data_IF_562993834687
#
_entry.id   IF_562993834687
#
_cell.length_a   1.000
_cell.length_b   1.000
_cell.length_c   1.000
_cell.angle_alpha   90.00
_cell.angle_beta   90.00
_cell.angle_gamma   90.00
#
_symmetry.space_group_name_H-M   'P 1'
#
loop_
_entity.id
_entity.type
_entity.pdbx_description
1 polymer ?
#
# COMPACT_ATOMS: atom_id res chain seq x y z
N UNK A 1 12.26 6.02 54.64
CA UNK A 1 11.54 6.06 53.24
C UNK A 1 9.94 5.88 52.87
N UNK A 2 9.58 7.33 52.45
CA UNK A 2 7.99 7.77 52.48
C UNK A 2 7.82 6.95 51.09
N UNK A 3 7.31 5.75 50.77
CA UNK A 3 6.43 4.94 49.55
C UNK A 3 5.56 5.90 49.31
N UNK A 4 5.72 6.39 48.24
CA UNK A 4 4.43 6.86 47.46
C UNK A 4 3.08 6.05 47.55
N UNK A 5 2.02 6.80 47.89
CA UNK A 5 0.85 5.81 47.96
C UNK A 5 0.67 5.18 46.55
N UNK A 6 0.48 3.72 46.50
CA UNK A 6 0.48 2.63 45.15
C UNK A 6 1.34 3.01 45.04
N UNK A 7 2.77 2.79 45.25
CA UNK A 7 4.07 2.51 44.58
C UNK A 7 4.23 1.61 44.12
N UNK A 8 3.52 0.20 44.37
CA UNK A 8 3.48 -1.05 44.14
C UNK A 8 2.62 -1.46 42.69
N UNK A 9 1.70 -0.70 42.99
CA UNK A 9 0.81 -0.95 41.61
C UNK A 9 1.37 -0.43 40.42
N UNK A 10 2.20 0.94 40.50
CA UNK A 10 2.85 1.45 39.56
C UNK A 10 3.85 0.71 39.21
N UNK A 11 4.75 -0.32 39.81
CA UNK A 11 5.68 -1.14 39.34
C UNK A 11 5.25 -1.86 38.62
N UNK A 12 4.10 -3.05 39.36
CA UNK A 12 3.21 -3.74 39.01
C UNK A 12 2.98 -3.59 37.21
N UNK A 13 1.93 -2.46 37.04
CA UNK A 13 1.78 -2.24 35.88
C UNK A 13 2.95 -1.95 34.75
N UNK A 14 4.39 -1.49 34.96
CA UNK A 14 4.96 -0.83 34.80
C UNK A 14 5.88 -2.41 34.19
N UNK A 15 6.14 -3.47 34.89
CA UNK A 15 6.41 -4.73 34.28
C UNK A 15 5.24 -5.25 33.30
N UNK A 16 4.57 -4.67 33.39
CA UNK A 16 3.34 -5.56 32.17
C UNK A 16 3.72 -4.51 30.58
N UNK A 17 3.80 -3.35 31.06
CA UNK A 17 4.00 -2.45 29.83
C UNK A 17 5.40 -3.07 29.16
N UNK A 18 6.70 -3.67 29.88
CA UNK A 18 7.77 -4.17 29.68
C UNK A 18 7.51 -5.25 29.31
N UNK A 19 6.38 -6.15 29.65
CA UNK A 19 6.57 -7.73 28.92
C UNK A 19 6.43 -7.79 27.07
N UNK A 20 4.99 -6.47 26.89
CA UNK A 20 4.99 -6.19 25.25
C UNK A 20 6.10 -5.30 24.32
N UNK A 21 6.88 -4.61 25.58
CA UNK A 21 7.81 -3.72 25.11
C UNK A 21 7.70 -2.13 25.43
N UNK A 22 8.65 -1.14 25.37
CA UNK A 22 8.33 0.13 26.44
C UNK A 22 8.47 1.14 24.55
N UNK A 23 8.57 0.35 23.70
CA UNK A 23 9.12 1.17 22.21
C UNK A 23 7.97 0.72 21.21
N UNK A 24 6.68 0.06 21.48
CA UNK A 24 5.90 -0.20 20.86
C UNK A 24 5.47 0.98 19.46
N UNK A 25 5.63 2.21 19.54
CA UNK A 25 5.26 3.12 19.02
C UNK A 25 6.71 3.30 17.62
N UNK A 26 7.43 2.65 17.68
CA UNK A 26 8.99 2.25 16.95
C UNK A 26 8.58 1.08 15.91
N UNK A 27 7.52 0.30 15.83
CA UNK A 27 7.90 -1.42 15.14
C UNK A 27 6.96 -0.70 14.06
N UNK A 28 6.94 -1.86 13.28
CA UNK A 28 6.14 -1.99 11.85
C UNK A 28 4.54 -1.91 12.80
N UNK A 29 3.40 -1.31 12.01
CA UNK A 29 2.40 -1.54 12.19
C UNK A 29 1.93 -2.86 12.41
N UNK A 30 2.19 -4.10 11.64
CA UNK A 30 2.10 -5.10 12.19
C UNK A 30 2.39 -5.70 13.12
N UNK A 31 3.60 -5.21 13.69
CA UNK A 31 4.05 -5.77 15.37
C UNK A 31 3.28 -4.78 16.46
N UNK A 32 3.47 -3.87 15.88
CA UNK A 32 2.68 -2.23 16.79
C UNK A 32 1.04 -3.49 17.25
N UNK A 33 0.40 -3.46 16.46
CA UNK A 33 -0.81 -3.96 16.49
C UNK A 33 -1.20 -5.53 17.51
N UNK A 34 -0.27 -6.26 17.05
CA UNK A 34 0.02 -7.33 17.67
C UNK A 34 0.58 -7.23 19.55
N UNK A 35 1.03 -6.35 19.54
CA UNK A 35 1.69 -6.01 20.80
C UNK A 35 0.52 -5.39 21.73
N UNK A 36 0.16 -4.05 20.99
CA UNK A 36 -0.93 -3.60 21.46
C UNK A 36 -2.38 -4.35 22.23
N UNK A 37 -2.46 -4.90 20.92
CA UNK A 37 -3.74 -6.04 21.40
C UNK A 37 -3.77 -7.20 22.69
N UNK A 38 -2.44 -7.73 23.05
CA UNK A 38 -1.91 -8.59 24.01
C UNK A 38 -1.82 -8.02 24.97
N UNK A 39 -1.18 -6.50 25.20
CA UNK A 39 -0.88 -5.21 26.46
C UNK A 39 -2.80 -4.93 26.46
N UNK A 40 -3.39 -4.90 25.97
CA UNK A 40 -4.59 -4.15 26.28
C UNK A 40 -5.41 -5.43 27.28
N UNK A 41 -5.23 -6.39 26.09
CA UNK A 41 -5.89 -8.14 26.94
C UNK A 41 -5.54 -8.34 28.35
N UNK A 42 -4.34 -8.21 29.05
CA UNK A 42 -3.65 -7.91 29.94
C UNK A 42 -3.96 -6.86 30.93
N UNK A 43 -4.31 -5.73 30.54
CA UNK A 43 -4.36 -4.49 31.64
C UNK A 43 -5.94 -4.61 31.56
N UNK A 44 -6.42 -5.50 30.97
CA UNK A 44 -8.23 -5.77 31.35
C UNK A 44 -8.45 -6.99 32.17
N UNK A 45 -7.39 -7.44 32.79
CA UNK A 45 -7.56 -8.27 33.65
C UNK A 45 -7.97 -7.59 34.86
N UNK A 46 -9.23 -8.17 35.58
CA UNK A 46 -9.35 -7.72 37.13
C UNK A 46 -8.31 -7.40 37.64
N UNK A 47 -7.49 -7.91 37.94
CA UNK A 47 -6.25 -7.48 38.79
C UNK A 47 -5.22 -6.10 38.34
N UNK A 48 -5.53 -6.14 37.00
CA UNK A 48 -4.55 -4.53 36.35
C UNK A 48 -5.66 -3.70 36.16
N UNK A 49 -7.14 -4.11 36.50
CA UNK A 49 -8.17 -2.82 36.14
C UNK A 49 -8.22 -2.36 37.67
N UNK A 50 -7.86 -3.09 39.21
CA UNK A 50 -7.54 -2.52 40.21
C UNK A 50 -6.86 -1.37 40.08
N UNK A 51 -5.65 -2.58 40.11
CA UNK A 51 -4.19 -1.52 39.79
C UNK A 51 -4.48 0.35 39.14
N UNK A 52 -5.27 0.25 37.76
CA UNK A 52 -5.34 0.95 37.37
C UNK A 52 -6.36 2.04 37.54
N UNK A 53 -7.15 1.38 38.48
CA UNK A 53 -8.06 2.79 39.08
C UNK A 53 -7.81 2.98 40.08
N UNK A 54 -6.86 2.56 40.95
CA UNK A 54 -5.90 2.51 42.16
C UNK A 54 -5.02 4.05 41.80
N UNK A 55 -4.56 3.67 40.53
CA UNK A 55 -3.63 5.22 40.00
C UNK A 55 -4.78 5.81 39.22
N UNK A 56 -6.01 5.98 39.07
CA UNK A 56 -7.13 7.04 38.27
C UNK A 56 -6.28 6.73 36.70
N UNK A 57 -5.81 5.71 36.31
CA UNK A 57 -5.48 5.45 34.87
C UNK A 57 -6.34 5.60 33.84
N UNK A 58 -8.02 4.54 34.51
CA UNK A 58 -8.75 4.33 34.01
C UNK A 58 -8.64 5.29 32.17
N UNK A 59 -9.51 6.47 32.61
CA UNK A 59 -9.40 7.19 31.40
C UNK A 59 -8.38 7.38 30.15
N UNK A 60 -7.17 7.35 30.69
CA UNK A 60 -6.28 7.26 29.65
C UNK A 60 -6.27 5.63 29.46
N UNK A 61 -6.72 4.35 30.01
CA UNK A 61 -6.56 3.21 29.13
C UNK A 61 -7.20 3.23 28.06
N UNK A 62 -8.77 3.72 28.74
CA UNK A 62 -9.99 3.89 27.83
C UNK A 62 -9.24 4.41 26.27
N UNK A 63 -8.90 5.54 26.53
CA UNK A 63 -8.83 6.63 25.66
C UNK A 63 -7.51 5.73 24.28
N UNK A 64 -6.57 5.28 24.90
CA UNK A 64 -5.73 4.31 24.24
C UNK A 64 -6.28 3.24 23.63
N UNK A 65 -7.02 2.56 24.42
CA UNK A 65 -7.73 1.59 23.46
C UNK A 65 -8.84 2.04 22.31
N UNK A 66 -8.93 2.72 22.75
CA UNK A 66 -10.42 3.75 21.74
C UNK A 66 -8.96 4.06 20.60
N UNK A 67 -8.16 4.90 20.56
CA UNK A 67 -7.77 4.94 19.64
C UNK A 67 -6.87 3.80 18.90
N UNK A 68 -6.57 2.76 19.50
CA UNK A 68 -5.91 1.47 19.00
C UNK A 68 -7.28 0.82 18.25
N UNK A 69 -8.46 0.77 18.54
CA UNK A 69 -9.34 -0.19 17.67
C UNK A 69 -9.81 0.76 16.43
N UNK A 70 -9.88 2.37 16.44
CA UNK A 70 -9.77 2.92 15.60
C UNK A 70 -8.80 3.04 14.62
N UNK A 71 -7.60 2.80 15.01
CA UNK A 71 -6.18 2.69 14.15
C UNK A 71 -6.28 1.35 13.24
N UNK A 72 -7.34 0.07 13.81
CA UNK A 72 -7.00 -0.97 13.33
C UNK A 72 -8.33 -1.08 12.28
N UNK A 73 -9.84 -0.03 12.51
CA UNK A 73 -10.36 -0.33 11.12
C UNK A 73 -9.73 0.46 10.24
N UNK A 74 -8.87 1.49 10.59
CA UNK A 74 -8.51 2.25 9.32
C UNK A 74 -7.71 1.73 8.43
N UNK A 75 -6.66 0.90 9.70
CA UNK A 75 -5.77 -0.17 8.64
C UNK A 75 -6.50 -1.40 7.76
N UNK A 76 -7.10 -1.94 8.50
CA UNK A 76 -7.84 -3.01 7.79
C UNK A 76 -8.64 -2.44 6.19
N UNK A 77 -9.09 -1.25 6.44
CA UNK A 77 -10.35 -0.71 5.44
C UNK A 77 -8.99 -0.34 4.50
N UNK A 78 -7.66 0.03 4.75
CA UNK A 78 -6.58 0.39 3.72
C UNK A 78 -6.33 -1.01 2.76
N UNK A 79 -6.27 -2.10 3.93
CA UNK A 79 -5.63 -3.33 3.20
C UNK A 79 -6.47 -3.80 2.99
N UNK A 80 -7.79 -3.36 2.52
CA UNK A 80 -9.33 -4.40 1.61
C UNK A 80 -8.77 -3.59 -0.09
N UNK A 81 -8.86 -1.88 0.58
CA UNK A 81 -8.81 -0.89 -0.47
C UNK A 81 -7.24 -1.81 -1.61
N UNK A 82 -6.22 -1.70 -0.85
CA UNK A 82 -4.93 -2.06 -1.27
C UNK A 82 -4.98 -3.49 -2.13
N UNK A 83 -5.47 -4.40 -1.57
CA UNK A 83 -5.96 -5.88 -2.31
C UNK A 83 -6.87 -5.79 -3.40
N UNK A 84 -7.81 -5.15 -3.37
CA UNK A 84 -8.63 -4.20 -4.66
C UNK A 84 -8.25 -4.19 -5.63
N UNK A 85 -6.66 -2.88 -5.30
CA UNK A 85 -5.63 -2.08 -6.55
C UNK A 85 -4.69 -3.37 -7.14
N UNK A 86 -4.42 -4.36 -6.08
CA UNK A 86 -3.77 -5.05 -6.72
C UNK A 86 -4.31 -5.87 -8.17
N UNK A 87 -5.45 -6.02 -7.72
CA UNK A 87 -6.00 -7.00 -8.75
C UNK A 87 -6.59 -6.41 -10.01
N UNK A 88 -6.38 -5.03 -9.90
CA UNK A 88 -6.15 -3.90 -11.21
C UNK A 88 -5.04 -4.14 -12.33
N UNK A 89 -4.97 -4.53 -13.62
CA UNK A 89 -3.97 -4.15 -13.92
C UNK A 89 -3.44 -2.61 -14.04
N UNK A 90 -2.35 -2.72 -13.74
CA UNK A 90 -1.43 -1.08 -13.86
C UNK A 90 -1.60 -0.71 -15.16
N UNK A 91 -2.06 0.63 -15.54
CA UNK A 91 -1.99 0.75 -16.85
C UNK A 91 -0.72 0.31 -17.59
N UNK A 92 0.72 0.54 -17.43
CA UNK A 92 1.81 -0.61 -17.66
C UNK A 92 1.27 -1.85 -18.43
N UNK A 93 0.73 -2.60 -17.48
CA UNK A 93 0.34 -4.14 -17.97
C UNK A 93 -0.59 -3.81 -18.75
N UNK A 94 -1.78 -3.02 -19.06
CA UNK A 94 -3.39 -2.48 -19.87
C UNK A 94 -1.90 -2.36 -21.32
N UNK A 95 -1.20 -1.73 -21.31
CA UNK A 95 -0.53 -0.78 -22.40
C UNK A 95 0.51 -2.24 -22.95
N UNK A 96 0.87 -3.48 -22.25
CA UNK A 96 2.04 -4.27 -22.64
C UNK A 96 1.03 -5.09 -23.37
N UNK A 97 -0.06 -5.21 -22.77
CA UNK A 97 -0.99 -5.90 -23.24
C UNK A 97 -1.69 -5.86 -24.51
N UNK A 98 -2.10 -4.52 -24.56
CA UNK A 98 -2.46 -4.05 -25.77
C UNK A 98 -1.41 -3.92 -26.74
N UNK A 99 -0.53 -3.79 -26.38
CA UNK A 99 0.74 -3.58 -27.65
C UNK A 99 0.99 -5.20 -28.22
N UNK A 100 0.87 -5.97 -27.00
CA UNK A 100 0.55 -7.71 -27.62
C UNK A 100 0.00 -7.49 -28.72
N UNK A 101 -1.32 -7.62 -28.31
CA UNK A 101 -2.26 -7.42 -29.15
C UNK A 101 -2.76 -6.71 -30.62
N UNK A 102 -1.92 -5.58 -31.10
CA UNK A 102 -1.73 -5.01 -31.96
C UNK A 102 -0.76 -5.67 -32.86
N UNK A 103 0.66 -5.34 -32.07
CA UNK A 103 1.60 -6.18 -32.69
C UNK A 103 0.93 -8.18 -33.57
N UNK A 104 0.64 -8.68 -32.88
CA UNK A 104 -0.34 -9.94 -33.19
C UNK A 104 -1.08 -9.61 -34.35
N UNK A 105 -2.24 -8.25 -34.67
CA UNK A 105 -2.90 -8.50 -35.86
C UNK A 105 -1.96 -7.58 -36.66
N UNK A 106 -1.07 -7.02 -36.55
CA UNK A 106 -0.25 -6.10 -37.62
C UNK A 106 0.35 -7.35 -38.04
N UNK A 107 1.06 -7.92 -37.68
CA UNK A 107 1.64 -9.45 -38.14
C UNK A 107 0.62 -10.26 -38.77
N UNK A 108 -0.50 -10.50 -38.47
CA UNK A 108 -1.91 -11.25 -39.38
C UNK A 108 -1.58 -10.39 -40.39
N UNK A 109 -1.95 -9.16 -40.74
CA UNK A 109 -2.08 -8.57 -41.98
C UNK A 109 -0.98 -8.41 -43.03
N UNK A 110 0.32 -8.19 -41.64
CA UNK A 110 1.67 -8.79 -42.75
C UNK A 110 1.60 -9.84 -43.69
N UNK A 111 1.13 -10.99 -42.85
CA UNK A 111 1.13 -12.18 -43.34
C UNK A 111 0.46 -12.04 -44.58
N UNK A 112 -0.80 -11.84 -44.79
CA UNK A 112 -1.43 -12.15 -45.78
C UNK A 112 -1.37 -11.25 -46.97
N UNK A 113 -0.46 -10.52 -47.11
CA UNK A 113 -0.29 -9.46 -48.17
C UNK A 113 -0.45 -9.83 -49.33
N UNK A 114 0.16 -10.84 -49.49
CA UNK A 114 0.36 -11.35 -50.91
C UNK A 114 -0.80 -12.02 -51.60
N UNK A 115 -2.35 -12.45 -50.61
CA UNK A 115 -3.36 -12.78 -50.52
C UNK A 115 -4.47 -11.44 -51.64
N UNK A 116 -5.11 -11.78 -52.48
CA UNK A 116 -6.06 -10.59 -53.27
C UNK A 116 -6.39 -9.61 -52.64
N UNK A 117 -7.56 -10.87 -51.97
CA UNK A 117 -8.65 -9.97 -51.18
C UNK A 117 -8.33 -9.09 -49.90
N UNK A 118 -6.68 -9.00 -49.26
CA UNK A 118 -6.37 -9.09 -48.28
C UNK A 118 -5.16 -7.39 -48.63
N UNK A 119 -5.05 -7.26 -49.76
CA UNK A 119 -4.14 -6.15 -50.61
C UNK A 119 -4.06 -4.94 -50.17
N UNK A 120 -5.72 -4.51 -50.59
CA UNK A 120 -5.78 -3.42 -49.85
C UNK A 120 -5.81 -2.91 -48.67
N UNK A 121 -6.30 -3.95 -47.87
CA UNK A 121 -6.07 -3.83 -46.31
C UNK A 121 -4.22 -3.28 -45.77
N UNK A 122 -3.54 -4.64 -46.16
CA UNK A 122 -2.14 -4.34 -46.31
C UNK A 122 -1.82 -2.93 -46.15
N UNK A 123 -2.47 -2.58 -47.36
CA UNK A 123 -1.70 -1.51 -48.12
C UNK A 123 -2.16 -0.31 -47.47
N UNK A 124 -3.36 -0.23 -47.26
CA UNK A 124 -3.88 1.15 -45.86
C UNK A 124 -3.51 1.15 -45.11
N UNK A 125 -3.11 -0.06 -44.04
CA UNK A 125 -2.78 -0.45 -42.62
C UNK A 125 -1.23 -0.01 -42.69
N UNK A 126 -0.23 -0.26 -43.51
CA UNK A 126 1.20 0.11 -43.96
C UNK A 126 1.48 1.34 -44.06
N UNK A 127 0.76 2.33 -45.16
CA UNK A 127 0.20 3.76 -44.77
C UNK A 127 0.11 4.30 -43.07
N UNK A 128 -0.44 3.68 -42.47
CA UNK A 128 -1.37 4.17 -41.34
C UNK A 128 0.10 4.08 -40.54
N UNK A 129 0.87 2.45 -40.28
CA UNK A 129 2.10 2.56 -39.72
C UNK A 129 3.26 3.69 -40.05
N UNK A 130 3.24 3.94 -41.32
CA UNK A 130 4.52 4.69 -41.97
C UNK A 130 4.45 6.63 -41.18
N UNK A 131 2.62 6.64 -41.17
CA UNK A 131 2.72 8.45 -40.80
C UNK A 131 2.34 8.21 -39.15
N UNK A 132 2.34 6.51 -38.67
CA UNK A 132 2.29 6.91 -37.19
C UNK A 132 4.06 7.02 -36.12
N UNK A 133 5.04 6.09 -37.55
CA UNK A 133 6.72 6.72 -37.17
C UNK A 133 6.87 8.06 -37.78
N UNK A 134 6.58 8.50 -38.39
CA UNK A 134 6.99 9.98 -38.79
C UNK A 134 6.42 10.97 -37.51
N UNK A 135 4.70 10.71 -37.14
CA UNK A 135 4.67 11.56 -36.45
C UNK A 135 5.55 11.69 -34.84
N UNK A 136 6.04 10.24 -34.41
CA UNK A 136 7.00 10.20 -33.54
C UNK A 136 8.13 10.23 -33.66
N UNK A 137 8.41 10.97 -34.54
CA UNK A 137 9.88 11.49 -34.70
C UNK A 137 9.94 12.92 -34.69
N UNK A 138 9.21 13.57 -34.97
CA UNK A 138 8.69 15.13 -34.72
C UNK A 138 8.70 15.53 -33.87
N UNK A 139 8.61 14.67 -32.53
CA UNK A 139 8.87 15.48 -31.37
C UNK A 139 10.20 14.92 -30.18
N UNK A 140 11.16 14.99 -31.01
CA UNK A 140 12.13 14.99 -30.46
C UNK A 140 12.94 16.43 -30.46
N UNK A 141 13.33 17.05 -29.75
CA UNK A 141 13.79 18.47 -29.83
C UNK A 141 14.94 18.34 -30.38
N UNK A 142 15.26 19.12 -31.74
CA UNK A 142 16.37 19.11 -32.25
C UNK A 142 17.67 19.78 -30.93
N UNK A 143 18.43 19.31 -30.62
CA UNK A 143 19.48 19.70 -29.89
C UNK A 143 20.57 20.42 -30.78
N UNK A 144 20.35 21.72 -30.84
CA UNK A 144 20.37 22.63 -31.16
C UNK A 144 22.06 22.87 -31.48
N UNK A 145 22.65 22.96 -32.01
CA UNK A 145 24.08 23.28 -32.63
C UNK A 145 24.28 24.41 -32.20
N UNK A 146 25.25 24.15 -30.76
CA UNK A 146 26.38 25.18 -30.55
C UNK A 146 27.13 25.82 -31.69
N UNK A 147 26.69 26.90 -32.29
CA UNK A 147 27.88 27.56 -32.87
C UNK A 147 28.73 28.31 -31.54
N UNK A 148 29.97 28.16 -31.75
CA UNK A 148 30.92 28.89 -31.40
C UNK A 148 30.99 30.81 -31.55
#
# INVERSE_FOLDING_TARGET
MTTLSNYQFAEDLYQVFKLYGLEIDKQSYSQQTAQMKKLIEDLEKTENIQKLNALSLIPAFNEMKSKHNAFELIFAEQAGANASLRQMKTASAIRRDLEKILKSFLNLITAMKDIDDWKLLYADMNELIKAAKLSKKSTTPDKGEKNL
#
